data_IF_098752864343
#
_entry.id   IF_098752864343
#
_cell.length_a   1.000
_cell.length_b   1.000
_cell.length_c   1.000
_cell.angle_alpha   90.00
_cell.angle_beta   90.00
_cell.angle_gamma   90.00
#
_symmetry.space_group_name_H-M   'P 1'
#
loop_
_entity.id
_entity.type
_entity.pdbx_description
1 polymer ?
#
# COMPACT_ATOMS: atom_id res chain seq x y z
N UNK A 1 14.16 -6.17 -18.06
CA UNK A 1 13.99 -5.16 -17.30
C UNK A 1 13.78 -5.35 -16.06
N UNK A 2 14.45 -5.47 -14.60
CA UNK A 2 13.82 -5.54 -13.75
C UNK A 2 13.16 -4.73 -12.91
N UNK A 3 12.05 -4.64 -12.71
CA UNK A 3 10.56 -4.07 -11.89
C UNK A 3 11.32 -3.41 -10.46
N UNK A 4 10.87 -2.14 -9.95
CA UNK A 4 11.11 -1.85 -9.27
C UNK A 4 9.87 -1.60 -7.90
N UNK A 5 10.01 -1.87 -6.60
CA UNK A 5 8.62 -2.01 -5.84
C UNK A 5 9.18 -1.16 -4.58
N UNK A 6 8.53 -0.27 -4.23
CA UNK A 6 8.86 0.73 -2.87
C UNK A 6 9.26 -0.18 -1.32
N UNK A 7 8.76 -1.57 -1.36
CA UNK A 7 8.48 -2.39 -0.07
C UNK A 7 8.38 -1.79 1.42
N UNK A 8 8.41 -0.30 1.29
CA UNK A 8 7.79 0.10 2.60
C UNK A 8 7.14 1.16 2.66
N UNK A 9 6.12 1.28 2.38
CA UNK A 9 5.23 2.32 2.03
C UNK A 9 4.23 2.32 3.25
N UNK A 10 4.13 3.64 4.14
CA UNK A 10 3.83 3.83 5.35
C UNK A 10 3.48 5.30 5.22
N UNK A 11 2.79 5.94 6.10
CA UNK A 11 2.47 7.25 6.54
C UNK A 11 3.81 8.09 6.63
N UNK A 12 4.87 7.70 7.43
CA UNK A 12 5.67 8.78 7.60
C UNK A 12 6.97 8.70 6.29
N UNK A 13 6.61 8.15 4.73
CA UNK A 13 7.08 7.81 3.96
C UNK A 13 6.27 8.57 3.25
N UNK A 14 5.52 9.30 3.26
CA UNK A 14 4.82 9.76 2.33
C UNK A 14 4.76 11.78 2.67
N UNK A 15 4.90 12.82 1.47
CA UNK A 15 4.78 13.61 2.80
C UNK A 15 4.01 14.38 1.70
N UNK A 16 3.58 16.07 2.04
CA UNK A 16 3.18 17.01 1.06
C UNK A 16 3.71 17.47 0.43
N UNK A 17 3.58 18.37 -0.55
CA UNK A 17 4.16 19.42 -1.09
C UNK A 17 3.18 20.49 -0.98
N UNK A 18 4.05 21.94 -1.48
CA UNK A 18 3.31 23.28 -1.32
C UNK A 18 1.90 23.60 -1.95
N UNK A 19 1.35 22.67 -2.72
CA UNK A 19 0.33 21.93 -3.33
C UNK A 19 -0.37 20.76 -2.82
N UNK A 20 -0.33 20.85 -1.72
CA UNK A 20 -1.04 19.41 -0.86
C UNK A 20 -1.01 18.41 -1.87
N UNK A 21 0.17 18.04 -2.94
CA UNK A 21 0.24 16.74 -3.56
C UNK A 21 1.32 15.97 -2.49
N UNK A 22 0.63 14.33 -2.51
CA UNK A 22 1.23 13.54 -1.72
C UNK A 22 2.43 12.81 -2.59
N UNK A 23 3.65 12.90 -1.74
CA UNK A 23 5.03 12.63 -2.62
C UNK A 23 5.73 11.60 -1.68
N UNK A 24 5.83 10.21 -2.27
CA UNK A 24 6.62 9.24 -1.67
C UNK A 24 7.87 9.54 -1.32
N UNK A 25 8.59 9.70 -0.43
CA UNK A 25 9.92 9.67 -0.16
C UNK A 25 10.74 8.11 0.29
N UNK A 26 12.01 8.51 0.31
CA UNK A 26 12.17 6.97 0.84
C UNK A 26 12.58 5.61 0.23
N UNK A 27 12.96 6.11 -1.36
CA UNK A 27 12.47 5.52 -2.06
C UNK A 27 13.74 4.37 -2.13
N UNK A 28 14.39 4.32 -0.89
CA UNK A 28 15.82 3.62 -0.80
C UNK A 28 15.51 2.08 -1.12
N UNK A 29 14.26 2.15 -0.03
CA UNK A 29 13.17 0.64 -0.01
C UNK A 29 14.12 -0.68 0.14
N UNK A 30 15.27 -0.88 0.12
CA UNK A 30 16.22 -2.12 -0.16
C UNK A 30 16.88 -2.73 1.62
N UNK A 31 17.11 -1.33 2.46
CA UNK A 31 17.55 -1.98 3.28
C UNK A 31 16.97 -1.52 4.69
N UNK A 32 15.55 -1.29 5.03
CA UNK A 32 14.94 -1.22 5.80
C UNK A 32 13.42 -0.87 5.24
N UNK A 33 12.55 -2.16 5.95
CA UNK A 33 11.42 -2.29 5.69
C UNK A 33 10.56 -2.32 7.32
N UNK A 34 9.73 -1.46 7.44
CA UNK A 34 8.77 -1.73 8.65
C UNK A 34 7.77 -3.08 8.65
N UNK A 35 8.13 -3.99 9.51
CA UNK A 35 7.67 -5.36 9.66
C UNK A 35 6.09 -4.98 9.51
N UNK A 36 5.15 -4.46 10.39
CA UNK A 36 4.12 -4.12 10.82
C UNK A 36 3.58 -3.35 9.36
N UNK A 37 3.85 -2.92 8.46
CA UNK A 37 3.47 -2.39 7.37
C UNK A 37 3.84 -3.39 6.08
N UNK A 38 4.28 -4.50 6.52
CA UNK A 38 4.11 -5.64 5.29
C UNK A 38 2.87 -6.74 5.19
N UNK A 39 2.21 -7.06 4.28
CA UNK A 39 1.20 -8.09 3.81
C UNK A 39 1.89 -9.14 4.69
N UNK A 40 0.82 -9.84 5.11
CA UNK A 40 0.93 -11.39 5.17
C UNK A 40 1.87 -12.30 4.52
N UNK A 41 1.55 -12.22 3.43
CA UNK A 41 2.21 -12.88 2.49
C UNK A 41 3.54 -12.83 2.50
N UNK A 42 4.27 -11.19 2.47
CA UNK A 42 5.38 -10.99 2.52
C UNK A 42 6.00 -11.18 4.11
N UNK A 43 5.39 -11.66 4.86
CA UNK A 43 5.71 -11.46 6.14
C UNK A 43 6.35 -13.14 6.36
N UNK A 44 5.73 -13.77 5.65
CA UNK A 44 5.58 -15.65 5.93
C UNK A 44 6.86 -15.42 4.49
N UNK A 45 6.94 -14.78 3.76
CA UNK A 45 7.67 -15.10 2.27
C UNK A 45 9.76 -14.26 2.83
N UNK A 46 9.37 -13.85 3.63
CA UNK A 46 10.66 -13.06 3.83
C UNK A 46 11.56 -13.94 4.97
N UNK A 47 10.80 -14.30 5.65
CA UNK A 47 10.97 -15.39 6.51
C UNK A 47 12.94 -15.99 5.95
N UNK A 48 12.74 -16.39 5.23
CA UNK A 48 14.52 -16.77 4.22
C UNK A 48 15.20 -15.60 3.65
N UNK A 49 14.64 -14.90 2.87
CA UNK A 49 15.31 -13.83 2.53
C UNK A 49 15.35 -12.31 2.55
N UNK A 50 16.24 -11.60 2.12
CA UNK A 50 15.39 -10.06 1.85
C UNK A 50 14.38 -9.56 1.04
N UNK A 51 13.27 -8.63 1.04
CA UNK A 51 12.28 -8.54 0.42
C UNK A 51 12.67 -8.71 -0.95
N UNK A 52 13.52 -7.32 -0.96
CA UNK A 52 14.29 -7.20 -2.49
C UNK A 52 14.90 -8.01 -3.07
N UNK A 53 15.00 -9.19 -2.91
CA UNK A 53 15.70 -10.20 -3.65
C UNK A 53 14.58 -11.26 -4.14
N UNK A 54 13.31 -10.77 -3.79
CA UNK A 54 12.21 -12.07 -3.98
C UNK A 54 11.73 -11.14 -5.32
N UNK A 55 10.96 -12.81 -6.08
CA UNK A 55 10.19 -12.19 -7.98
C UNK A 55 9.66 -11.17 -7.62
N UNK A 56 9.84 -10.12 -8.70
CA UNK A 56 8.68 -8.92 -8.73
C UNK A 56 6.83 -9.20 -8.34
N UNK A 57 6.53 -10.14 -8.73
CA UNK A 57 5.28 -9.98 -8.75
C UNK A 57 4.90 -10.40 -7.15
N UNK A 58 5.66 -11.19 -6.44
CA UNK A 58 5.44 -11.61 -5.07
C UNK A 58 5.91 -9.92 -4.41
N UNK A 59 6.97 -9.02 -5.09
CA UNK A 59 6.69 -8.07 -4.40
C UNK A 59 5.57 -7.14 -3.98
N UNK A 60 4.89 -7.26 -5.76
CA UNK A 60 4.00 -6.25 -5.91
C UNK A 60 2.78 -7.07 -5.06
N UNK A 61 2.73 -8.13 -4.98
CA UNK A 61 1.46 -8.81 -3.91
C UNK A 61 1.50 -8.14 -2.59
N UNK A 62 2.85 -8.30 -1.96
CA UNK A 62 3.28 -7.95 -0.83
C UNK A 62 3.66 -6.39 -0.48
N UNK A 63 3.16 -5.50 -1.64
CA UNK A 63 2.84 -3.76 -1.15
C UNK A 63 1.50 -3.80 -0.57
N UNK A 64 0.34 -4.19 -1.06
CA UNK A 64 -0.95 -4.26 -0.53
C UNK A 64 -0.84 -5.08 0.34
N UNK A 65 -0.81 -4.20 1.92
CA UNK A 65 -0.50 -4.41 2.76
C UNK A 65 -2.01 -4.89 3.69
N UNK A 66 -1.35 -5.04 5.27
CA UNK A 66 -2.89 -5.31 6.13
C UNK A 66 -3.83 -4.36 5.75
N UNK A 67 -4.86 -4.57 5.91
CA UNK A 67 -6.49 -3.93 6.39
C UNK A 67 -6.14 -3.07 7.33
N UNK A 68 -5.45 -3.00 8.99
CA UNK A 68 -5.48 -2.53 9.85
C UNK A 68 -4.33 -1.65 10.43
N UNK A 69 -4.04 -1.59 8.72
CA UNK A 69 -2.45 0.06 8.94
C UNK A 69 -3.63 1.22 8.62
N UNK A 70 -4.31 1.08 7.27
CA UNK A 70 -5.12 2.17 6.81
C UNK A 70 -6.39 2.42 7.42
N UNK A 71 -6.84 1.26 8.28
CA UNK A 71 -8.20 1.89 9.26
C UNK A 71 -8.03 2.91 10.35
N UNK A 72 -7.03 3.06 10.20
CA UNK A 72 -6.34 3.81 11.54
C UNK A 72 -6.45 5.07 11.20
N UNK A 73 -6.82 5.53 10.58
CA UNK A 73 -6.54 7.22 9.96
C UNK A 73 -8.15 7.46 8.85
N UNK A 74 -8.77 7.18 9.68
CA UNK A 74 -10.38 8.07 9.21
C UNK A 74 -9.67 9.51 8.95
N UNK A 75 -10.02 10.54 7.78
CA UNK A 75 -9.85 11.79 7.70
C UNK A 75 -10.31 12.24 8.69
N UNK A 76 -10.01 13.50 9.25
CA UNK A 76 -10.54 13.99 10.27
C UNK A 76 -10.87 15.34 9.43
N UNK A 77 -11.13 15.21 7.84
CA UNK A 77 -12.06 16.70 7.32
C UNK A 77 -12.21 15.74 6.15
N UNK A 78 -13.43 15.25 5.86
CA UNK A 78 -13.90 14.92 4.68
C UNK A 78 -15.23 14.48 4.39
N UNK A 79 -16.03 14.24 3.09
CA UNK A 79 -17.57 14.28 3.77
C UNK A 79 -17.83 12.73 3.93
N UNK A 80 -18.95 12.43 4.45
CA UNK A 80 -18.79 11.16 5.39
C UNK A 80 -18.64 9.87 3.72
N UNK A 81 -19.71 10.71 2.84
CA UNK A 81 -19.31 9.48 1.91
C UNK A 81 -18.04 9.64 0.84
N UNK A 82 -17.26 10.33 0.55
CA UNK A 82 -15.63 10.21 0.42
C UNK A 82 -15.26 9.06 1.62
N UNK A 83 -15.47 9.48 2.93
CA UNK A 83 -14.47 8.43 3.93
C UNK A 83 -15.27 7.14 3.71
N UNK A 84 -16.55 6.79 3.24
CA UNK A 84 -17.11 5.71 2.99
C UNK A 84 -16.38 5.08 1.35
N UNK A 85 -15.97 5.87 0.68
CA UNK A 85 -15.18 5.10 -0.77
C UNK A 85 -13.91 5.10 -0.72
N UNK A 86 -13.84 5.69 0.27
CA UNK A 86 -11.99 5.56 0.84
C UNK A 86 -12.04 4.35 1.59
N UNK A 87 -13.11 3.74 2.64
CA UNK A 87 -13.10 3.07 2.98
C UNK A 87 -13.27 1.07 2.25
N UNK A 88 -14.34 1.10 1.15
CA UNK A 88 -14.37 0.47 0.42
C UNK A 88 -13.17 0.00 -0.53
N UNK A 89 -12.93 1.25 -1.17
CA UNK A 89 -11.30 1.10 -2.11
C UNK A 89 -10.49 0.31 -1.07
N UNK A 90 -10.24 0.69 0.40
CA UNK A 90 -8.80 0.21 1.04
C UNK A 90 -9.15 -0.92 1.46
N UNK A 91 -10.50 -1.30 2.15
CA UNK A 91 -10.85 -3.05 1.79
C UNK A 91 -10.72 -3.63 0.78
N UNK A 92 -11.05 -3.69 -0.57
CA UNK A 92 -10.79 -4.31 -1.58
C UNK A 92 -8.99 -4.41 -1.97
N UNK A 93 -8.61 -3.04 -1.75
CA UNK A 93 -7.34 -3.66 -2.24
C UNK A 93 -6.51 -3.85 -0.71
N UNK A 94 -7.20 -4.37 0.35
CA UNK A 94 -6.09 -5.21 1.45
C UNK A 94 -6.89 -6.20 1.63
N UNK A 95 -7.65 -6.92 0.88
CA UNK A 95 -8.19 -8.90 1.24
C UNK A 95 -7.46 -9.33 1.24
N UNK A 96 -7.79 -10.30 2.38
CA UNK A 96 -6.81 -11.03 3.12
C UNK A 96 -6.23 -12.15 2.19
N UNK A 97 -7.13 -12.72 0.87
CA UNK A 97 -6.84 -13.30 -0.49
C UNK A 97 -6.10 -12.25 -1.81
N UNK A 98 -5.03 -12.21 -1.73
CA UNK A 98 -4.16 -11.44 -2.99
C UNK A 98 -5.12 -11.63 -4.23
N UNK A 99 -5.64 -13.09 -4.84
CA UNK A 99 -6.09 -13.57 -5.97
C UNK A 99 -7.71 -12.28 -5.44
N UNK A 100 -7.98 -11.81 -4.51
CA UNK A 100 -9.48 -11.33 -4.39
C UNK A 100 -9.22 -9.99 -4.40
N UNK A 101 -7.65 -9.17 -3.99
CA UNK A 101 -7.72 -7.74 -4.02
C UNK A 101 -7.57 -6.96 -5.50
N UNK A 102 -8.14 -5.44 -5.67
CA UNK A 102 -8.39 -4.99 -6.95
C UNK A 102 -7.04 -4.53 -7.07
N UNK A 103 -6.64 -4.19 -8.80
CA UNK A 103 -5.63 -3.40 -8.74
C UNK A 103 -5.36 -1.99 -8.30
N UNK A 104 -4.32 -1.56 -8.45
CA UNK A 104 -4.08 0.11 -7.94
C UNK A 104 -4.74 0.52 -9.09
N UNK A 105 -4.84 0.24 -10.75
CA UNK A 105 -5.82 0.88 -11.42
C UNK A 105 -6.85 0.84 -11.41
N UNK A 106 -7.72 -0.25 -10.97
CA UNK A 106 -8.96 -0.31 -10.69
C UNK A 106 -9.30 0.57 -9.45
N UNK A 107 -8.79 0.76 -8.73
CA UNK A 107 -8.37 1.42 -7.16
C UNK A 107 -8.58 2.99 -7.52
N UNK A 108 -7.65 3.66 -8.13
CA UNK A 108 -7.53 4.95 -8.98
C UNK A 108 -9.00 4.97 -9.68
N UNK A 109 -9.47 4.46 -10.94
CA UNK A 109 -10.16 4.47 -11.53
C UNK A 109 -11.51 4.81 -10.37
N UNK A 110 -12.01 4.09 -9.12
CA UNK A 110 -12.84 4.21 -8.53
C UNK A 110 -13.09 5.39 -7.69
N UNK A 111 -11.48 5.96 -7.86
CA UNK A 111 -11.30 7.24 -7.12
C UNK A 111 -11.87 8.35 -7.54
N UNK A 112 -11.98 8.17 -8.96
CA UNK A 112 -11.99 9.43 -9.88
C UNK A 112 -13.68 9.49 -10.78
N UNK A 113 -14.45 8.52 -10.39
CA UNK A 113 -15.67 8.32 -10.52
C UNK A 113 -16.84 9.52 -9.55
N UNK A 114 -17.02 10.32 -10.53
CA UNK A 114 -17.28 11.58 -9.71
C UNK A 114 -18.97 10.53 -9.10
#
# INVERSE_FOLDING_TARGET
>A
MSGRTHLDIKPSNIVLDANDNAILIDVGGTDGFMWEWLSLEMRILIRQSCPVNKPLDARIVGLMGDRSQLSLKRPRSGTLEISIRLQVIADRLTKATPESRISLCDALAQLDEK
#
